data_IF_621102576053
#
_entry.id   IF_621102576053
#
_cell.length_a   1.000
_cell.length_b   1.000
_cell.length_c   1.000
_cell.angle_alpha   90.00
_cell.angle_beta   90.00
_cell.angle_gamma   90.00
#
_symmetry.space_group_name_H-M   'P 1'
#
loop_
_entity.id
_entity.type
_entity.pdbx_description
1 polymer ?
#
# COMPACT_ATOMS: atom_id res chain seq x y z
N UNK A 1 -37.95 -44.68 73.30
CA UNK A 1 -38.17 -43.64 74.56
C UNK A 1 -36.36 -43.26 74.71
N UNK A 2 -36.00 -41.69 75.32
CA UNK A 2 -36.94 -40.63 75.34
C UNK A 2 -36.64 -39.70 73.91
N UNK A 3 -37.47 -38.71 73.93
CA UNK A 3 -37.02 -37.60 73.80
C UNK A 3 -36.28 -36.61 73.80
N UNK A 4 -35.55 -35.35 72.88
CA UNK A 4 -35.02 -34.68 73.31
C UNK A 4 -35.11 -33.45 71.73
N UNK A 5 -35.30 -32.02 72.48
CA UNK A 5 -35.96 -31.30 71.83
C UNK A 5 -35.02 -30.46 71.43
N UNK A 6 -34.75 -29.21 70.89
CA UNK A 6 -33.89 -28.54 70.06
C UNK A 6 -33.16 -27.47 70.97
N UNK A 7 -31.99 -26.92 70.46
CA UNK A 7 -31.52 -25.51 71.15
C UNK A 7 -31.08 -25.00 70.23
N UNK A 8 -31.57 -23.49 69.88
CA UNK A 8 -31.73 -22.49 69.39
C UNK A 8 -30.95 -21.59 69.37
N UNK A 9 -29.79 -21.59 68.40
CA UNK A 9 -28.21 -21.09 67.96
C UNK A 9 -28.62 -20.00 67.25
N UNK A 10 -28.99 -18.39 67.87
CA UNK A 10 -28.56 -17.16 67.28
C UNK A 10 -27.21 -17.33 66.22
N UNK A 11 -27.14 -17.27 65.49
CA UNK A 11 -25.77 -17.28 64.77
C UNK A 11 -26.45 -15.65 63.96
N UNK A 12 -25.74 -14.69 64.47
CA UNK A 12 -25.56 -13.26 63.82
C UNK A 12 -24.50 -13.56 62.29
N UNK A 13 -25.51 -12.93 61.64
CA UNK A 13 -25.07 -12.82 60.19
C UNK A 13 -24.29 -11.44 59.95
N UNK A 14 -23.13 -10.78 59.33
CA UNK A 14 -23.09 -9.43 59.07
C UNK A 14 -23.08 -9.50 57.87
N UNK A 15 -23.37 -8.01 57.78
CA UNK A 15 -23.73 -7.45 56.34
C UNK A 15 -22.86 -7.06 55.39
N UNK A 16 -22.37 -8.30 54.81
CA UNK A 16 -21.66 -8.10 53.82
C UNK A 16 -22.01 -6.40 52.63
N UNK A 17 -21.35 -5.40 53.13
CA UNK A 17 -21.48 -4.73 52.18
C UNK A 17 -20.65 -4.61 50.71
N UNK A 18 -21.18 -5.23 50.06
CA UNK A 18 -20.58 -4.92 47.90
C UNK A 18 -20.51 -3.46 48.21
N UNK A 19 -19.50 -3.34 48.27
CA UNK A 19 -18.80 -1.84 47.37
C UNK A 19 -18.51 -2.27 45.61
N UNK A 20 -19.65 -2.04 45.08
CA UNK A 20 -19.67 -2.56 43.02
C UNK A 20 -18.90 -0.87 42.48
N UNK A 21 -17.57 -1.53 42.47
CA UNK A 21 -16.48 -0.90 41.99
C UNK A 21 -16.86 -1.10 40.30
N UNK A 22 -17.59 0.14 39.97
CA UNK A 22 -17.98 0.02 38.71
C UNK A 22 -16.79 0.66 38.18
N UNK A 23 -15.99 -0.41 37.04
CA UNK A 23 -14.89 0.01 36.86
C UNK A 23 -15.59 0.76 35.45
N UNK A 24 -15.13 2.57 35.12
CA UNK A 24 -15.20 2.93 34.11
C UNK A 24 -14.40 2.71 33.36
N UNK A 25 -14.58 1.51 32.23
CA UNK A 25 -13.69 1.72 30.96
C UNK A 25 -14.05 2.73 29.91
N UNK A 26 -13.39 3.50 29.94
CA UNK A 26 -13.86 4.09 28.78
C UNK A 26 -13.70 3.83 27.43
N UNK A 27 -14.69 3.78 26.93
CA UNK A 27 -14.80 3.65 25.23
C UNK A 27 -13.44 3.77 24.36
N UNK A 28 -12.68 2.97 24.24
CA UNK A 28 -11.86 2.49 23.37
C UNK A 28 -12.50 3.50 21.91
N UNK A 29 -12.58 4.56 21.87
CA UNK A 29 -13.09 5.38 20.80
C UNK A 29 -11.91 4.72 19.55
N UNK A 30 -11.99 3.56 18.94
CA UNK A 30 -11.14 3.27 17.54
C UNK A 30 -11.46 4.44 16.73
N UNK A 31 -11.02 5.07 16.59
CA UNK A 31 -10.57 6.06 15.87
C UNK A 31 -9.60 5.84 14.49
N UNK A 32 -10.72 4.59 13.65
CA UNK A 32 -10.22 4.09 12.55
C UNK A 32 -10.43 4.85 11.22
N UNK A 33 -10.62 6.44 11.78
CA UNK A 33 -10.11 7.73 10.47
C UNK A 33 -9.50 7.30 9.44
N UNK A 34 -9.82 6.57 8.67
CA UNK A 34 -8.91 7.33 7.17
C UNK A 34 -8.47 8.20 6.98
N UNK A 35 -7.27 8.97 7.44
CA UNK A 35 -6.94 10.12 7.40
C UNK A 35 -6.52 10.08 6.01
N UNK A 36 -7.02 10.47 4.82
CA UNK A 36 -6.58 10.75 3.32
C UNK A 36 -5.65 12.07 3.92
N UNK A 37 -4.17 11.40 3.71
CA UNK A 37 -3.12 12.55 4.03
C UNK A 37 -2.79 13.30 2.59
N UNK A 38 -2.74 14.49 2.39
CA UNK A 38 -1.93 15.15 1.12
C UNK A 38 -0.83 14.35 0.56
N UNK A 39 -0.36 14.22 -0.76
CA UNK A 39 1.11 13.16 -0.87
C UNK A 39 2.34 14.44 -0.70
N UNK A 40 3.26 14.22 0.36
CA UNK A 40 3.80 14.90 0.68
C UNK A 40 4.65 15.43 -0.72
N UNK A 41 5.31 16.50 -0.89
CA UNK A 41 5.55 17.03 -2.24
C UNK A 41 7.09 16.23 -2.49
N UNK A 42 7.36 15.33 -1.74
CA UNK A 42 8.65 14.36 -2.84
C UNK A 42 7.60 13.43 -3.66
N UNK A 43 6.39 13.10 -3.75
CA UNK A 43 5.65 12.01 -4.30
C UNK A 43 4.99 12.17 -5.81
N UNK A 44 5.01 12.31 -6.48
CA UNK A 44 4.22 12.81 -7.93
C UNK A 44 3.72 11.22 -8.26
N UNK A 45 2.03 11.60 -8.23
CA UNK A 45 1.57 10.14 -8.94
C UNK A 45 1.35 10.89 -10.20
N UNK A 46 1.43 9.34 -11.31
CA UNK A 46 0.58 9.35 -12.80
C UNK A 46 -0.03 8.91 -12.74
N UNK A 47 -1.15 9.81 -13.84
CA UNK A 47 -2.07 8.70 -14.49
C UNK A 47 -1.75 8.63 -16.11
N UNK A 48 -2.00 7.45 -15.78
CA UNK A 48 -1.85 7.00 -17.17
C UNK A 48 -3.54 6.85 -18.03
N UNK A 49 -3.80 7.31 -18.97
CA UNK A 49 -4.88 7.39 -19.98
C UNK A 49 -5.04 6.39 -21.08
N UNK A 50 -5.63 5.42 -20.87
CA UNK A 50 -5.88 4.47 -22.31
C UNK A 50 -6.80 4.90 -22.98
N UNK A 51 -6.58 4.52 -24.41
CA UNK A 51 -7.35 5.41 -25.36
C UNK A 51 -8.71 6.17 -24.82
N UNK A 52 -8.89 7.46 -25.69
CA UNK A 52 -9.50 8.40 -25.32
C UNK A 52 -11.08 8.27 -25.62
N UNK A 53 -11.09 7.56 -26.57
CA UNK A 53 -12.80 6.95 -26.85
C UNK A 53 -13.25 6.16 -25.46
N UNK A 54 -12.62 5.58 -24.88
CA UNK A 54 -13.03 4.44 -23.67
C UNK A 54 -12.08 4.82 -22.29
N UNK A 55 -11.72 5.96 -22.01
CA UNK A 55 -11.30 6.15 -20.78
C UNK A 55 -10.70 5.20 -19.70
N UNK A 56 -9.62 4.46 -19.59
CA UNK A 56 -9.63 3.67 -18.97
C UNK A 56 -8.54 4.49 -18.03
N UNK A 57 -8.58 4.79 -16.75
CA UNK A 57 -7.13 5.30 -16.17
C UNK A 57 -6.53 4.24 -15.07
N UNK A 58 -5.28 4.17 -15.26
CA UNK A 58 -4.74 3.47 -13.94
C UNK A 58 -3.71 4.53 -13.24
N UNK A 59 -3.56 4.25 -11.92
CA UNK A 59 -2.32 5.10 -11.08
C UNK A 59 -1.28 4.40 -11.57
N UNK A 60 0.03 5.10 -11.79
CA UNK A 60 1.38 5.21 -11.99
C UNK A 60 2.06 6.20 -10.82
N UNK A 61 3.30 5.86 -10.85
CA UNK A 61 4.81 6.26 -9.54
C UNK A 61 5.23 7.14 -11.33
N UNK A 62 5.79 8.53 -10.91
CA UNK A 62 6.92 8.67 -11.97
C UNK A 62 7.84 9.05 -11.01
N UNK A 63 9.06 8.37 -11.80
CA UNK A 63 10.37 7.43 -11.69
C UNK A 63 11.36 9.26 -12.38
N UNK A 64 12.15 9.88 -11.65
CA UNK A 64 13.01 10.55 -12.80
C UNK A 64 14.20 9.79 -13.36
N UNK A 65 14.82 10.32 -14.49
CA UNK A 65 14.26 11.06 -15.71
C UNK A 65 13.56 10.61 -16.76
N UNK A 66 12.33 11.14 -16.34
CA UNK A 66 11.49 10.89 -17.52
C UNK A 66 10.64 9.78 -17.70
N UNK A 67 10.78 8.91 -16.66
CA UNK A 67 9.77 7.40 -16.25
C UNK A 67 8.59 7.56 -15.49
N UNK A 68 7.68 6.60 -16.02
CA UNK A 68 6.92 6.24 -15.18
C UNK A 68 6.15 4.80 -14.96
N UNK A 69 5.98 4.36 -13.91
CA UNK A 69 5.71 2.51 -13.74
C UNK A 69 4.69 2.20 -12.68
N UNK A 70 3.91 1.82 -13.15
CA UNK A 70 2.93 1.23 -13.47
C UNK A 70 2.65 -0.34 -12.97
N UNK A 71 1.51 -1.01 -12.93
CA UNK A 71 1.27 -2.58 -12.81
C UNK A 71 1.28 -2.90 -14.24
N UNK A 72 1.70 -3.96 -14.43
CA UNK A 72 1.34 -4.63 -16.21
C UNK A 72 0.51 -4.80 -16.85
N UNK A 73 -0.52 -5.61 -15.69
CA UNK A 73 -1.75 -5.82 -16.24
C UNK A 73 -2.71 -4.98 -16.40
N UNK A 74 -2.89 -3.57 -15.73
CA UNK A 74 -3.11 -2.54 -16.11
C UNK A 74 -3.42 -1.87 -17.61
N UNK A 75 -1.98 -2.66 -18.10
CA UNK A 75 -1.40 -1.49 -19.43
C UNK A 75 -1.42 -2.85 -20.39
N UNK A 76 -2.67 -3.41 -20.92
CA UNK A 76 -2.27 -4.69 -22.63
C UNK A 76 -1.27 -4.04 -23.34
N UNK A 77 -0.41 -4.85 -23.72
CA UNK A 77 0.61 -4.41 -24.75
C UNK A 77 0.39 -3.52 -26.04
N UNK A 78 -0.03 -2.85 -26.22
CA UNK A 78 -0.98 -2.41 -27.35
C UNK A 78 -1.89 -0.74 -27.81
N UNK A 79 -1.12 -0.15 -25.94
CA UNK A 79 -1.54 1.28 -26.10
C UNK A 79 -1.06 2.28 -26.88
N UNK A 80 -1.29 2.15 -28.06
CA UNK A 80 -1.26 3.13 -29.62
C UNK A 80 -0.98 4.17 -29.18
N UNK A 81 -1.83 5.10 -28.32
CA UNK A 81 -2.54 6.34 -27.65
C UNK A 81 -2.29 6.29 -26.73
N UNK A 82 -1.60 6.20 -25.90
CA UNK A 82 -1.10 6.23 -24.56
C UNK A 82 -0.65 7.71 -24.14
N UNK A 83 -1.51 8.35 -22.96
CA UNK A 83 -1.14 9.30 -22.58
C UNK A 83 -0.99 9.02 -21.07
N UNK A 84 0.20 9.82 -20.37
CA UNK A 84 0.09 9.85 -19.30
C UNK A 84 -0.04 11.25 -18.38
N UNK A 85 -0.64 11.21 -17.27
CA UNK A 85 -0.88 12.58 -16.96
C UNK A 85 -0.43 12.65 -16.02
N UNK A 86 0.92 13.93 -15.66
CA UNK A 86 1.33 14.91 -14.27
C UNK A 86 1.25 15.63 -13.81
N UNK A 87 0.62 16.00 -12.87
CA UNK A 87 0.59 17.39 -12.58
C UNK A 87 -0.45 17.85 -13.28
N UNK A 88 -1.54 17.66 -13.76
CA UNK A 88 -2.18 18.00 -14.57
C UNK A 88 -1.83 18.72 -16.17
N UNK A 89 -0.92 17.98 -16.39
CA UNK A 89 0.04 18.21 -17.60
C UNK A 89 -0.17 16.27 -18.34
N UNK A 90 -0.76 16.45 -19.64
CA UNK A 90 -1.03 15.25 -20.68
C UNK A 90 0.26 15.22 -21.24
N UNK A 91 1.17 14.41 -21.11
CA UNK A 91 2.39 13.84 -22.19
C UNK A 91 1.98 12.47 -23.03
N UNK A 92 2.62 12.61 -23.93
CA UNK A 92 2.40 11.52 -24.92
C UNK A 92 3.83 10.46 -24.20
N UNK A 93 3.43 8.96 -24.32
CA UNK A 93 4.19 8.23 -23.72
C UNK A 93 4.53 6.90 -24.37
N UNK A 94 5.88 6.64 -24.55
CA UNK A 94 6.10 5.87 -25.07
C UNK A 94 6.52 4.15 -24.17
N UNK A 95 6.16 2.85 -24.50
CA UNK A 95 6.38 2.00 -23.57
C UNK A 95 7.73 1.67 -23.87
N UNK A 96 8.59 1.53 -23.00
CA UNK A 96 10.04 1.03 -22.12
C UNK A 96 10.16 -0.56 -22.05
N UNK A 97 9.20 -0.70 -21.33
CA UNK A 97 9.56 -2.86 -20.80
C UNK A 97 8.23 -2.78 -20.40
N UNK A 98 7.53 -4.07 -20.75
CA UNK A 98 6.38 -4.34 -20.50
C UNK A 98 6.61 -5.87 -19.92
N UNK A 99 6.44 -6.11 -18.71
CA UNK A 99 6.31 -7.27 -18.04
C UNK A 99 5.09 -7.92 -18.11
N UNK A 100 4.93 -9.23 -17.38
CA UNK A 100 3.95 -10.34 -17.05
C UNK A 100 2.98 -10.50 -15.68
N UNK A 101 2.11 -10.44 -15.27
CA UNK A 101 1.31 -10.62 -13.96
C UNK A 101 1.82 -11.77 -13.52
N UNK A 102 2.16 -12.73 -14.76
CA UNK A 102 2.50 -14.01 -13.82
C UNK A 102 3.79 -14.31 -13.13
N UNK A 103 4.62 -13.41 -13.87
CA UNK A 103 5.71 -12.78 -13.56
C UNK A 103 6.48 -11.58 -12.87
N UNK A 104 6.41 -10.54 -13.64
CA UNK A 104 7.08 -9.40 -12.72
C UNK A 104 5.77 -8.37 -13.42
N UNK A 105 4.81 -8.11 -12.17
CA UNK A 105 3.84 -7.10 -13.11
C UNK A 105 4.11 -5.94 -13.01
N UNK A 106 4.73 -5.66 -14.06
CA UNK A 106 5.39 -3.83 -13.95
C UNK A 106 5.20 -3.39 -15.46
N UNK A 107 5.00 -2.29 -16.10
CA UNK A 107 5.00 -1.41 -17.38
C UNK A 107 5.61 -0.42 -16.96
N UNK A 108 6.76 -0.25 -17.68
CA UNK A 108 7.53 0.99 -17.64
C UNK A 108 7.42 1.89 -18.81
N UNK A 109 7.25 3.13 -18.70
CA UNK A 109 6.47 4.15 -19.62
C UNK A 109 7.83 5.10 -19.90
N UNK A 110 8.36 5.40 -20.81
CA UNK A 110 8.99 7.19 -20.88
C UNK A 110 8.33 8.79 -21.41
N UNK A 111 8.44 9.25 -20.97
CA UNK A 111 8.37 10.65 -21.46
C UNK A 111 8.64 11.76 -21.23
N UNK A 112 8.43 13.05 -22.02
CA UNK A 112 9.31 14.01 -21.64
C UNK A 112 9.12 14.66 -21.04
N UNK A 113 10.21 14.85 -19.81
CA UNK A 113 10.00 15.18 -18.53
C UNK A 113 10.31 16.83 -18.73
N UNK A 114 11.09 17.50 -19.57
CA UNK A 114 10.79 18.87 -20.03
C UNK A 114 9.99 19.75 -20.29
N UNK A 115 8.52 18.89 -20.46
CA UNK A 115 7.44 19.67 -20.59
C UNK A 115 6.67 19.37 -19.64
N UNK A 116 7.32 19.22 -18.61
CA UNK A 116 6.74 19.31 -16.80
C UNK A 116 6.95 20.70 -16.29
N UNK A 117 6.45 20.95 -15.78
CA UNK A 117 6.27 22.18 -14.29
C UNK A 117 7.84 21.93 -13.59
N UNK A 118 8.85 22.76 -13.93
CA UNK A 118 10.11 22.94 -13.22
C UNK A 118 9.80 22.20 -11.61
N UNK A 119 8.63 22.41 -11.23
CA UNK A 119 8.82 21.93 -9.56
C UNK A 119 8.19 20.47 -9.58
N UNK A 120 7.40 20.32 -10.67
CA UNK A 120 7.17 18.61 -10.69
C UNK A 120 8.64 17.84 -10.60
N UNK A 121 9.06 18.35 -11.99
CA UNK A 121 10.68 17.90 -12.80
C UNK A 121 11.82 17.61 -11.88
N UNK A 122 11.33 18.55 -10.96
CA UNK A 122 12.65 18.28 -9.79
C UNK A 122 12.54 17.42 -8.28
N UNK A 123 10.48 16.79 -8.52
CA UNK A 123 10.38 16.20 -7.59
C UNK A 123 10.69 14.62 -7.85
N UNK A 124 11.33 13.62 -7.26
CA UNK A 124 11.86 12.25 -7.53
C UNK A 124 11.33 11.19 -6.57
N UNK A 125 10.85 10.22 -7.22
CA UNK A 125 10.64 8.97 -6.18
C UNK A 125 12.00 8.18 -5.99
N UNK A 126 12.78 8.07 -5.14
CA UNK A 126 13.59 7.22 -5.24
C UNK A 126 13.45 6.10 -4.58
N UNK A 127 14.02 5.15 -5.46
CA UNK A 127 13.82 3.43 -5.19
C UNK A 127 14.28 3.16 -3.30
N UNK A 128 13.97 2.60 -2.42
CA UNK A 128 14.43 2.14 -1.62
C UNK A 128 15.55 1.00 -1.41
N UNK A 129 16.87 1.20 -0.75
CA UNK A 129 17.82 0.43 -1.29
C UNK A 129 17.68 -1.30 -0.07
N UNK A 130 16.98 -0.81 0.92
CA UNK A 130 16.52 -2.42 1.81
C UNK A 130 15.03 -2.55 1.84
N UNK A 131 15.07 -4.33 1.68
CA UNK A 131 13.49 -4.31 2.04
C UNK A 131 12.60 -3.51 3.09
N UNK A 132 11.58 -3.54 2.82
CA UNK A 132 10.61 -3.26 3.91
C UNK A 132 10.65 -4.65 5.42
N UNK A 133 10.37 -4.29 6.27
CA UNK A 133 10.08 -5.16 7.56
C UNK A 133 8.73 -5.42 7.73
N UNK A 134 8.70 -6.79 8.02
CA UNK A 134 6.88 -6.71 9.18
C UNK A 134 6.78 -5.96 10.21
N UNK A 135 5.68 -5.14 10.03
CA UNK A 135 5.41 -3.77 11.29
C UNK A 135 6.27 -2.67 10.46
N UNK A 136 6.61 -2.32 9.54
CA UNK A 136 7.07 -1.06 9.00
C UNK A 136 5.75 -0.07 8.79
N UNK A 137 5.75 0.71 9.10
CA UNK A 137 4.76 1.93 8.80
C UNK A 137 4.95 2.04 7.05
N UNK A 138 3.99 2.42 6.33
CA UNK A 138 4.02 2.49 5.41
C UNK A 138 2.99 4.04 4.36
N UNK A 139 3.26 4.37 3.63
CA UNK A 139 2.24 5.33 3.30
C UNK A 139 1.75 4.64 1.44
N UNK A 140 0.55 4.52 1.26
CA UNK A 140 0.01 4.00 0.00
C UNK A 140 -0.59 5.43 -0.43
N UNK A 141 0.38 5.29 -2.08
CA UNK A 141 -0.49 6.77 -2.91
C UNK A 141 -1.04 6.51 -4.01
N UNK A 142 -2.13 7.13 -4.39
CA UNK A 142 -2.74 6.43 -5.24
C UNK A 142 -3.35 8.23 -5.76
N UNK A 143 -4.09 8.57 -7.25
CA UNK A 143 -4.46 10.01 -7.67
C UNK A 143 -5.80 10.18 -6.30
N UNK A 144 -6.53 9.34 -5.71
CA UNK A 144 -7.58 9.96 -4.51
C UNK A 144 -6.54 10.49 -3.61
N UNK A 145 -5.04 10.52 -3.02
CA UNK A 145 -4.40 10.67 -1.86
C UNK A 145 -3.54 9.90 -1.40
N UNK A 146 -2.95 9.76 0.11
CA UNK A 146 -2.56 9.22 0.40
C UNK A 146 -3.08 8.29 2.00
N UNK A 147 -2.81 6.69 1.89
CA UNK A 147 -2.82 6.25 3.05
C UNK A 147 -2.14 5.43 3.86
N UNK A 148 -2.58 5.63 5.02
CA UNK A 148 -1.18 4.39 6.17
C UNK A 148 -1.69 3.19 6.18
N UNK A 149 -0.67 2.50 5.89
CA UNK A 149 -0.81 1.06 6.44
C UNK A 149 0.69 0.48 6.87
N UNK A 150 0.66 -0.87 7.08
CA UNK A 150 1.99 -1.19 7.45
C UNK A 150 2.41 -2.40 6.80
N UNK A 151 3.27 -3.28 6.99
CA UNK A 151 3.79 -4.43 6.18
C UNK A 151 3.44 -5.67 7.02
N UNK A 152 3.02 -6.54 6.51
CA UNK A 152 2.55 -7.35 6.93
C UNK A 152 3.20 -8.98 6.36
N UNK A 153 3.92 -9.88 7.37
CA UNK A 153 4.48 -10.82 7.07
C UNK A 153 3.87 -12.18 6.07
N UNK A 154 4.45 -12.67 5.22
CA UNK A 154 4.25 -13.38 3.89
C UNK A 154 3.60 -14.91 4.74
N UNK A 155 3.49 -15.18 5.82
CA UNK A 155 3.35 -15.99 7.14
C UNK A 155 1.64 -16.08 6.99
N UNK A 156 0.68 -14.85 6.51
CA UNK A 156 -0.03 -14.75 6.84
C UNK A 156 -1.16 -15.61 4.92
N UNK A 157 -0.05 -15.77 4.00
CA UNK A 157 -0.20 -16.21 2.92
C UNK A 157 0.07 -18.04 2.99
N UNK A 158 -0.89 -18.87 2.09
CA UNK A 158 -0.49 -19.84 1.81
C UNK A 158 1.14 -20.63 1.66
N UNK A 159 1.52 -21.32 2.04
CA UNK A 159 2.93 -21.78 2.33
C UNK A 159 3.39 -21.52 0.94
N UNK A 160 2.68 -21.77 -0.06
CA UNK A 160 3.12 -21.84 -2.17
C UNK A 160 3.11 -20.52 -2.40
N UNK A 161 2.90 -19.34 -2.05
CA UNK A 161 2.71 -18.34 -2.46
C UNK A 161 3.92 -17.53 -1.36
N UNK A 162 4.49 -17.91 -0.44
CA UNK A 162 5.24 -16.74 -0.10
C UNK A 162 6.58 -16.41 0.21
N UNK A 163 7.57 -17.67 -0.83
CA UNK A 163 8.41 -17.13 -1.38
C UNK A 163 8.45 -16.30 -2.69
N UNK A 164 7.35 -15.84 -3.62
CA UNK A 164 7.01 -15.49 -4.59
C UNK A 164 6.42 -13.74 -4.29
N UNK A 165 5.25 -13.88 -2.96
CA UNK A 165 4.61 -12.32 -2.76
C UNK A 165 5.21 -12.29 -1.55
N UNK A 166 6.50 -12.11 -1.04
CA UNK A 166 6.73 -11.32 0.48
C UNK A 166 6.58 -10.25 0.48
N UNK A 167 6.84 -9.39 -0.40
CA UNK A 167 6.21 -7.97 0.54
C UNK A 167 4.42 -7.40 0.38
N UNK A 168 3.91 -7.96 1.21
CA UNK A 168 3.04 -7.47 1.84
C UNK A 168 2.35 -6.37 2.88
N UNK A 169 1.18 -5.74 2.25
CA UNK A 169 0.53 -4.74 3.08
C UNK A 169 -0.52 -5.16 3.53
N UNK A 170 -0.94 -4.68 5.10
CA UNK A 170 -2.33 -5.08 5.62
C UNK A 170 -3.45 -3.77 5.10
N UNK A 171 -4.36 -3.81 5.62
CA UNK A 171 -6.00 -2.95 5.26
C UNK A 171 -6.32 -2.30 4.08
N UNK A 172 -6.20 -3.81 3.44
CA UNK A 172 -6.34 -4.40 2.16
C UNK A 172 -7.80 -3.24 1.84
N UNK A 173 -8.77 -3.18 2.44
CA UNK A 173 -10.30 -2.28 1.71
C UNK A 173 -9.82 -0.40 1.76
N UNK A 174 -9.14 -0.33 2.52
CA UNK A 174 -8.64 1.41 2.64
C UNK A 174 -7.59 1.07 1.67
N UNK A 175 -6.45 0.59 1.52
CA UNK A 175 -5.60 1.23 0.88
C UNK A 175 -5.79 1.28 -0.81
N UNK A 176 -4.78 2.02 -1.53
CA UNK A 176 -5.34 2.11 -3.13
C UNK A 176 -5.06 0.77 -3.70
N UNK A 177 -5.33 1.05 -5.00
CA UNK A 177 -5.59 0.23 -6.40
C UNK A 177 -3.95 -0.48 -7.09
N UNK A 178 -4.54 -1.17 -7.90
CA UNK A 178 -3.11 -1.57 -8.69
C UNK A 178 -2.46 -0.37 -8.89
N UNK A 179 -1.14 -0.52 -9.32
CA UNK A 179 -0.47 0.78 -9.83
C UNK A 179 0.21 1.82 -8.61
N UNK A 180 -0.47 1.97 -7.44
CA UNK A 180 -0.24 3.12 -6.37
C UNK A 180 1.11 2.46 -5.84
N UNK A 181 1.87 3.41 -5.42
CA UNK A 181 2.66 3.64 -4.90
C UNK A 181 2.90 3.21 -3.54
N UNK A 182 3.63 2.18 -2.88
CA UNK A 182 3.69 2.09 -1.21
C UNK A 182 4.90 3.17 -0.96
N UNK A 183 5.44 3.70 -0.42
CA UNK A 183 6.25 4.26 0.28
C UNK A 183 6.58 3.77 1.59
N UNK A 184 7.68 3.64 2.14
CA UNK A 184 8.49 3.75 3.45
C UNK A 184 8.11 5.28 4.47
N UNK A 185 7.54 5.32 5.06
CA UNK A 185 6.90 6.47 5.85
C UNK A 185 7.94 7.02 6.28
N UNK A 186 8.99 6.53 6.96
CA UNK A 186 10.33 7.17 7.41
C UNK A 186 11.04 7.70 6.66
N UNK A 187 11.80 6.46 5.82
CA UNK A 187 13.06 6.57 4.77
C UNK A 187 12.53 7.91 3.58
N UNK A 188 11.18 7.90 3.26
CA UNK A 188 10.36 8.51 2.43
C UNK A 188 10.96 7.86 0.79
N UNK A 189 11.20 6.95 0.54
CA UNK A 189 11.96 6.03 -0.60
C UNK A 189 10.48 5.09 -1.24
N UNK A 190 10.53 4.99 -2.60
CA UNK A 190 9.17 4.16 -2.87
C UNK A 190 9.92 2.48 -2.66
N UNK A 191 9.12 1.56 -1.59
CA UNK A 191 8.96 0.46 -1.55
C UNK A 191 8.63 0.10 -2.72
N UNK A 192 7.94 -0.32 -3.12
CA UNK A 192 7.57 -0.55 -4.62
C UNK A 192 6.32 -0.44 -5.15
N UNK A 193 5.52 -1.35 -6.13
CA UNK A 193 4.31 -0.68 -6.92
C UNK A 193 3.26 -1.45 -6.45
N UNK A 194 2.05 -1.25 -6.06
CA UNK A 194 0.82 -2.09 -5.83
C UNK A 194 0.64 -2.88 -6.96
N UNK A 195 0.37 -4.56 -6.86
CA UNK A 195 -0.32 -5.21 -7.98
C UNK A 195 -1.48 -6.06 -7.38
N UNK A 196 -1.23 -6.98 -6.44
CA UNK A 196 -2.74 -7.38 -6.67
C UNK A 196 -3.10 -8.08 -5.25
N UNK A 197 -4.22 -8.69 -5.31
CA UNK A 197 -4.92 -8.54 -3.64
C UNK A 197 -5.09 -10.46 -3.23
N UNK A 198 -4.62 -10.47 -2.19
CA UNK A 198 -4.91 -12.24 -1.59
C UNK A 198 -6.38 -12.34 -0.98
N UNK A 199 -7.18 -13.50 -1.47
CA UNK A 199 -7.87 -13.82 -0.57
C UNK A 199 -7.66 -15.13 0.38
N UNK A 200 -7.71 -15.30 1.26
CA UNK A 200 -7.75 -16.69 2.18
C UNK A 200 -9.47 -16.57 2.87
N UNK A 201 -9.85 -18.06 3.04
CA UNK A 201 -11.17 -18.27 3.10
C UNK A 201 -11.91 -17.23 3.26
N UNK A 202 -11.90 -16.83 1.36
CA UNK A 202 -13.08 -15.70 0.69
C UNK A 202 -12.59 -14.33 1.53
N UNK A 203 -12.13 -14.15 2.40
CA UNK A 203 -11.53 -12.93 2.90
C UNK A 203 -10.22 -12.29 2.14
N UNK A 204 -10.29 -11.07 2.11
CA UNK A 204 -8.89 -10.23 1.49
C UNK A 204 -8.07 -10.11 2.61
N UNK A 205 -6.78 -10.81 2.71
CA UNK A 205 -5.84 -10.82 3.84
C UNK A 205 -5.34 -9.96 3.76
N UNK A 206 -4.66 -9.49 2.44
CA UNK A 206 -3.55 -9.01 2.31
C UNK A 206 -3.39 -8.01 0.59
N UNK A 207 -2.53 -7.72 0.47
CA UNK A 207 -1.85 -7.04 -0.53
C UNK A 207 -0.31 -6.62 -1.02
N UNK A 208 -0.23 -7.69 -2.10
CA UNK A 208 1.57 -7.78 -2.58
C UNK A 208 1.09 -6.33 -3.49
N UNK A 209 2.63 -6.03 -3.31
CA UNK A 209 3.48 -4.90 -4.19
C UNK A 209 4.44 -5.40 -4.92
N UNK A 210 4.94 -5.28 -6.40
CA UNK A 210 6.09 -5.40 -6.59
C UNK A 210 7.61 -4.71 -5.70
N UNK A 211 8.17 -5.05 -5.46
CA UNK A 211 9.33 -4.50 -4.01
C UNK A 211 9.77 -3.54 -5.30
N UNK A 212 11.50 -2.68 -4.86
CA UNK A 212 12.20 -1.48 -5.20
C UNK A 212 12.83 -2.43 -5.81
N UNK A 213 13.98 -3.17 -5.24
CA UNK A 213 14.31 -4.50 -6.00
C UNK A 213 14.05 -5.16 -7.36
N UNK A 214 13.13 -5.58 -7.63
CA UNK A 214 12.45 -6.00 -8.84
C UNK A 214 12.30 -4.61 -10.10
N UNK A 215 11.89 -3.49 -9.33
CA UNK A 215 11.97 -2.18 -9.87
C UNK A 215 12.80 -2.19 -10.52
N UNK A 216 14.11 -2.24 -9.86
CA UNK A 216 15.38 -1.52 -10.18
C UNK A 216 15.82 -2.58 -11.61
N UNK A 217 15.94 -3.95 -11.22
CA UNK A 217 15.90 -5.06 -12.12
C UNK A 217 15.80 -5.10 -13.42
N UNK A 218 14.11 -4.69 -13.18
CA UNK A 218 13.40 -4.03 -14.09
C UNK A 218 13.86 -3.30 -15.62
N UNK A 219 14.49 -2.17 -14.53
CA UNK A 219 14.79 -1.04 -15.70
C UNK A 219 15.56 -0.97 -16.44
N UNK A 220 15.94 -0.94 -17.70
CA UNK A 220 16.82 -1.07 -18.60
C UNK A 220 18.07 -0.69 -18.17
N UNK A 221 19.32 -1.44 -18.63
CA UNK A 221 20.64 -0.97 -17.89
C UNK A 221 20.94 0.18 -18.49
N UNK A 222 20.89 0.66 -19.56
CA UNK A 222 21.24 2.01 -19.97
C UNK A 222 20.61 3.09 -19.16
N UNK A 223 19.29 3.28 -18.26
CA UNK A 223 18.50 4.15 -17.66
C UNK A 223 19.06 4.02 -16.34
N UNK A 224 19.35 2.69 -15.74
CA UNK A 224 19.68 2.72 -14.43
C UNK A 224 20.56 4.00 -13.67
N UNK A 225 21.35 3.70 -14.11
CA UNK A 225 22.48 4.75 -13.51
C UNK A 225 21.68 6.34 -13.37
N UNK A 226 20.77 6.53 -14.50
CA UNK A 226 20.34 8.25 -14.51
C UNK A 226 19.30 7.90 -12.98
N UNK A 227 18.69 6.75 -12.71
CA UNK A 227 17.43 6.99 -11.78
C UNK A 227 18.12 6.52 -10.29
N UNK A 228 19.26 5.95 -10.48
CA UNK A 228 19.58 5.62 -8.87
C UNK A 228 20.89 5.83 -8.65
N UNK A 229 21.54 6.77 -9.18
CA UNK A 229 22.60 7.93 -8.53
C UNK A 229 22.22 9.32 -8.15
N UNK A 230 20.78 9.38 -7.83
CA UNK A 230 20.39 10.42 -6.85
C UNK A 230 19.50 10.03 -5.14
#
# INVERSE_FOLDING_TARGET
>A
MPIRTPEKSNKWRPLALCVAMILFIPPMISAGANQTETPGPWIVTAKIVLNEKLPRSATAIYLKPGLVVTAAHLTPGWAADLSVHIANTALPANLVKQGDVEDVDLSLFSVDDQKLPERVARIQASLCQAPPWPGDPVIVVDQAGATRSHIVAPQILPLEFRSKFWTLIGDVDSTGNSGSGVFDSNRKCLLGIMSRKFKVGGKYVAKYFVPASEIREFIPIERRDQVLMN
#
